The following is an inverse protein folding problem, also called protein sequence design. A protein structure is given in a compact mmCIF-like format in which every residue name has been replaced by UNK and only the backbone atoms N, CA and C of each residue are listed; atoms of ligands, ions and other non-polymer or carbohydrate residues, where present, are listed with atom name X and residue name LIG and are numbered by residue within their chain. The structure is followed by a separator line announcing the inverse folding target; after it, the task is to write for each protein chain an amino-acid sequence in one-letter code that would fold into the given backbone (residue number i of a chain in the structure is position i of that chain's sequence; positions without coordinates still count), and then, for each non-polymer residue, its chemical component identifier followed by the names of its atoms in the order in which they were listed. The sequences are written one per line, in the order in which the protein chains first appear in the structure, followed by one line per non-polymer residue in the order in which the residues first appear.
data_IF_591244444771
#
_entry.id   IF_591244444771
#
_cell.length_a   1.000
_cell.length_b   1.000
_cell.length_c   1.000
_cell.angle_alpha   90.00
_cell.angle_beta   90.00
_cell.angle_gamma   90.00
#
_symmetry.space_group_name_H-M   'P 1'
#
loop_
_entity.id
_entity.type
_entity.pdbx_description
1 polymer ?
#
# COMPACT_ATOMS: atom_id res chain seq x y z
N UNK A 1 -53.23 12.66 4.31
CA UNK A 1 -53.03 13.01 2.71
C UNK A 1 -53.07 12.01 2.11
N UNK A 2 -53.63 11.24 1.58
CA UNK A 2 -53.84 10.33 1.06
C UNK A 2 -53.34 9.93 -0.91
N UNK A 3 -52.18 10.11 -1.24
CA UNK A 3 -51.78 10.18 -2.56
C UNK A 3 -52.62 8.94 -3.27
N UNK A 4 -53.83 10.09 -3.95
CA UNK A 4 -54.59 8.94 -4.95
C UNK A 4 -53.59 8.70 -6.10
N UNK A 5 -53.98 7.10 -6.21
CA UNK A 5 -52.73 6.42 -7.28
C UNK A 5 -52.89 7.29 -8.79
N UNK A 6 -54.06 7.83 -8.73
CA UNK A 6 -53.49 9.09 -10.21
C UNK A 6 -52.87 9.73 -10.12
N UNK A 7 -52.45 10.54 -9.11
CA UNK A 7 -51.20 11.30 -8.62
C UNK A 7 -49.32 10.46 -9.06
N UNK A 8 -49.48 9.30 -8.55
CA UNK A 8 -48.24 8.64 -8.85
C UNK A 8 -48.46 8.35 -10.55
N UNK A 9 -49.38 7.70 -10.75
CA UNK A 9 -49.40 7.61 -12.41
C UNK A 9 -48.89 9.21 -13.07
N UNK A 10 -49.51 10.36 -12.75
CA UNK A 10 -48.97 11.13 -13.42
C UNK A 10 -47.67 11.74 -12.97
N UNK A 11 -47.22 11.70 -11.75
CA UNK A 11 -45.45 11.76 -11.50
C UNK A 11 -44.39 10.57 -12.43
N UNK A 12 -45.43 9.44 -12.49
CA UNK A 12 -44.55 8.76 -13.26
C UNK A 12 -44.64 8.92 -14.97
N UNK A 13 -45.51 9.70 -15.22
CA UNK A 13 -45.64 9.52 -16.85
C UNK A 13 -44.83 11.22 -17.29
N UNK A 14 -44.74 11.73 -16.25
CA UNK A 14 -44.09 13.47 -16.16
C UNK A 14 -42.56 12.88 -15.98
N UNK A 15 -42.01 12.31 -15.10
CA UNK A 15 -41.13 11.27 -14.74
C UNK A 15 -40.08 11.19 -16.22
N UNK A 16 -40.99 10.02 -16.76
CA UNK A 16 -40.76 9.55 -17.99
C UNK A 16 -40.30 10.23 -19.47
N UNK A 17 -41.46 11.16 -19.83
CA UNK A 17 -41.13 12.50 -20.41
C UNK A 17 -39.97 13.20 -20.00
N UNK A 18 -40.02 13.31 -19.07
CA UNK A 18 -38.66 14.34 -19.02
C UNK A 18 -37.50 13.18 -19.24
N UNK A 19 -37.33 12.08 -18.83
CA UNK A 19 -36.15 11.71 -19.00
C UNK A 19 -36.04 11.21 -21.01
N UNK A 20 -36.88 10.97 -21.29
CA UNK A 20 -37.32 10.48 -22.77
C UNK A 20 -36.31 12.10 -23.82
N UNK A 21 -37.27 13.14 -23.44
CA UNK A 21 -37.17 14.59 -23.64
C UNK A 21 -35.13 14.32 -23.33
N UNK A 22 -34.51 14.35 -22.22
CA UNK A 22 -33.49 14.69 -21.94
C UNK A 22 -32.32 13.44 -22.93
N UNK A 23 -33.01 12.57 -22.84
CA UNK A 23 -31.84 11.36 -24.01
C UNK A 23 -31.78 11.83 -25.36
N UNK A 24 -33.13 12.03 -25.59
CA UNK A 24 -33.32 13.12 -27.26
C UNK A 24 -32.54 14.07 -27.64
N UNK A 25 -32.66 14.91 -26.36
CA UNK A 25 -31.29 16.07 -26.49
C UNK A 25 -30.13 16.13 -26.71
N UNK A 26 -29.88 14.68 -25.92
CA UNK A 26 -28.08 14.08 -25.75
C UNK A 26 -28.04 13.06 -26.90
N UNK A 27 -28.77 12.23 -28.01
CA UNK A 27 -28.89 11.97 -29.13
C UNK A 27 -28.64 12.90 -30.29
N UNK A 28 -29.50 13.88 -30.35
CA UNK A 28 -29.37 15.05 -30.91
C UNK A 28 -28.12 16.15 -31.17
N UNK A 29 -27.25 16.06 -29.77
CA UNK A 29 -26.14 17.01 -29.33
C UNK A 29 -24.71 15.82 -30.19
N UNK A 30 -25.04 13.98 -30.12
CA UNK A 30 -23.40 13.35 -30.89
C UNK A 30 -24.13 13.05 -32.29
N UNK A 31 -24.96 13.60 -32.70
CA UNK A 31 -25.34 13.50 -34.39
C UNK A 31 -25.29 14.95 -35.04
N UNK A 32 -24.10 15.54 -35.20
CA UNK A 32 -24.13 17.00 -35.67
C UNK A 32 -22.63 15.93 -37.48
N UNK A 33 -23.07 16.52 -38.25
CA UNK A 33 -22.43 16.16 -39.48
C UNK A 33 -21.01 17.41 -39.15
N UNK A 34 -20.35 16.97 -39.44
CA UNK A 34 -18.89 18.43 -39.58
C UNK A 34 -19.18 18.82 -41.08
N UNK A 35 -19.98 19.66 -41.53
CA UNK A 35 -20.04 20.21 -42.60
C UNK A 35 -19.47 21.99 -42.50
N UNK A 36 -18.09 22.19 -42.51
CA UNK A 36 -17.52 23.53 -43.91
C UNK A 36 -16.10 23.45 -44.17
N UNK A 37 -16.10 22.87 -45.26
CA UNK A 37 -14.77 23.13 -45.97
C UNK A 37 -14.61 24.61 -46.30
N UNK A 38 -13.58 25.35 -46.07
CA UNK A 38 -13.45 26.89 -46.73
C UNK A 38 -11.88 26.98 -46.34
N UNK A 39 -10.86 26.11 -46.57
CA UNK A 39 -9.48 26.66 -46.87
C UNK A 39 -8.64 25.82 -46.42
N UNK A 40 -8.16 24.80 -47.59
CA UNK A 40 -6.77 24.51 -47.99
C UNK A 40 -6.63 23.81 -49.28
N UNK A 41 -6.28 24.63 -50.18
CA UNK A 41 -5.82 23.80 -51.29
C UNK A 41 -4.53 23.77 -51.57
N UNK A 42 -3.78 23.01 -51.30
CA UNK A 42 -2.68 22.35 -51.68
C UNK A 42 -2.56 21.10 -52.11
N UNK A 43 -2.81 21.11 -53.72
CA UNK A 43 -2.41 20.17 -54.31
C UNK A 43 -1.71 18.84 -54.48
N UNK A 44 -1.84 17.38 -55.04
CA UNK A 44 -1.47 16.34 -55.39
C UNK A 44 -0.34 15.41 -54.92
N UNK A 45 -0.86 14.33 -54.74
CA UNK A 45 -1.14 13.02 -54.89
C UNK A 45 -0.74 11.74 -54.91
N UNK A 46 -1.71 10.74 -55.33
CA UNK A 46 -1.42 9.44 -55.42
C UNK A 46 -1.73 8.25 -54.15
N UNK A 47 -2.64 7.15 -54.71
CA UNK A 47 -3.58 6.48 -53.64
C UNK A 47 -2.73 5.11 -53.15
N UNK A 48 -2.90 4.60 -52.42
CA UNK A 48 -3.16 3.11 -52.09
C UNK A 48 -4.18 2.84 -51.29
N UNK A 49 -5.35 2.45 -51.41
CA UNK A 49 -6.16 0.89 -51.60
C UNK A 49 -5.81 0.37 -49.74
N UNK A 50 -6.76 0.57 -48.99
CA UNK A 50 -6.51 -0.16 -47.71
C UNK A 50 -6.84 -1.67 -48.11
N UNK A 51 -6.28 -2.34 -47.37
CA UNK A 51 -6.39 -4.12 -47.10
C UNK A 51 -6.06 -4.41 -45.60
N UNK A 52 -7.20 -4.80 -44.83
CA UNK A 52 -6.89 -5.72 -44.28
C UNK A 52 -6.37 -7.38 -44.25
N UNK A 53 -5.65 -7.81 -44.24
CA UNK A 53 -5.76 -8.74 -42.76
C UNK A 53 -4.87 -9.33 -41.59
N UNK A 54 -5.12 -9.97 -41.31
CA UNK A 54 -4.51 -11.21 -39.91
C UNK A 54 -3.28 -12.11 -40.95
N UNK A 55 -2.24 -11.97 -41.38
CA UNK A 55 -1.17 -13.29 -41.16
C UNK A 55 0.01 -13.01 -40.15
N UNK A 56 0.63 -13.87 -39.98
CA UNK A 56 0.99 -14.21 -38.99
C UNK A 56 2.01 -14.78 -39.82
N UNK A 57 3.35 -14.32 -39.25
CA UNK A 57 4.82 -14.05 -39.72
C UNK A 57 5.37 -13.31 -38.50
N UNK A 58 6.02 -14.97 -38.06
CA UNK A 58 7.42 -14.22 -37.52
C UNK A 58 8.37 -13.70 -37.54
N UNK A 59 8.53 -12.38 -37.30
CA UNK A 59 9.55 -11.30 -37.39
C UNK A 59 10.18 -10.89 -36.07
N UNK A 60 11.53 -12.03 -36.02
CA UNK A 60 12.14 -11.58 -34.62
C UNK A 60 13.25 -10.74 -35.02
N UNK A 61 12.48 -9.57 -34.82
CA UNK A 61 13.24 -8.18 -34.06
C UNK A 61 13.62 -8.33 -32.30
N UNK A 62 14.65 -8.64 -32.45
CA UNK A 62 15.44 -8.21 -31.44
C UNK A 62 15.19 -7.24 -30.51
N UNK A 63 13.85 -7.03 -29.74
CA UNK A 63 13.72 -5.98 -28.35
C UNK A 63 14.09 -6.62 -27.84
N UNK A 64 15.62 -6.19 -27.67
CA UNK A 64 16.23 -5.77 -25.95
C UNK A 64 14.79 -5.68 -25.10
N UNK A 65 14.38 -6.36 -23.79
CA UNK A 65 12.79 -6.80 -23.62
C UNK A 65 12.96 -5.69 -22.71
N UNK A 66 11.60 -5.21 -23.55
CA UNK A 66 11.13 -3.85 -22.83
C UNK A 66 9.90 -4.71 -21.53
N UNK A 67 10.89 -5.03 -20.39
CA UNK A 67 9.99 -5.34 -18.96
C UNK A 67 9.20 -4.19 -18.97
N UNK A 68 7.81 -4.48 -18.85
CA UNK A 68 6.49 -4.28 -18.51
C UNK A 68 6.54 -3.55 -17.09
N UNK A 69 6.08 -2.65 -16.78
CA UNK A 69 6.26 -1.32 -15.37
C UNK A 69 5.62 -2.26 -14.88
N UNK A 70 6.08 -2.81 -13.72
CA UNK A 70 5.55 -3.32 -12.41
C UNK A 70 5.01 -2.26 -11.49
N UNK A 71 4.17 -2.32 -11.40
CA UNK A 71 2.96 -1.79 -9.87
C UNK A 71 3.00 -2.40 -9.16
N UNK A 72 3.49 -1.91 -8.20
CA UNK A 72 3.86 -2.41 -6.72
C UNK A 72 2.95 -2.07 -5.17
N UNK A 73 2.27 -2.71 -5.01
CA UNK A 73 2.00 -2.03 -3.75
C UNK A 73 2.44 -3.04 -2.59
N UNK A 74 2.41 -1.76 -1.25
CA UNK A 74 3.17 -2.59 -0.03
C UNK A 74 1.47 -2.47 0.58
N UNK A 75 0.82 -3.42 0.71
CA UNK A 75 -0.29 -3.60 1.57
C UNK A 75 0.08 -4.19 2.81
N UNK A 76 -0.57 -3.28 4.02
CA UNK A 76 -0.25 -3.38 5.12
C UNK A 76 -0.88 -2.97 6.42
N UNK A 77 -1.02 -3.49 7.60
CA UNK A 77 -1.65 -2.54 8.28
C UNK A 77 -0.95 -1.50 9.79
N UNK A 78 -1.16 -0.63 9.78
CA UNK A 78 -0.68 0.54 10.35
C UNK A 78 0.05 -0.14 12.08
N UNK A 79 1.52 0.73 12.03
CA UNK A 79 2.43 -0.53 12.40
C UNK A 79 3.06 -1.83 12.29
N UNK A 80 2.67 -2.48 11.63
CA UNK A 80 3.18 -3.47 10.94
C UNK A 80 4.73 -3.82 10.48
N UNK A 81 5.55 -2.68 10.35
CA UNK A 81 7.11 -2.82 9.72
C UNK A 81 7.13 -1.73 8.50
N UNK A 82 5.63 -1.81 8.16
CA UNK A 82 5.79 -0.92 6.54
C UNK A 82 6.76 -0.17 5.95
N UNK A 83 6.85 0.44 7.58
CA UNK A 83 7.70 1.70 6.70
C UNK A 83 9.67 1.10 6.47
N UNK A 84 10.15 0.12 7.61
CA UNK A 84 10.70 -0.87 6.89
C UNK A 84 10.81 -1.50 5.86
N UNK A 85 10.12 -1.90 5.18
CA UNK A 85 9.97 -2.97 4.13
C UNK A 85 9.92 -2.12 3.04
N UNK A 86 8.79 -0.62 2.92
CA UNK A 86 9.16 0.47 2.07
C UNK A 86 10.43 0.58 1.72
N UNK A 87 11.04 0.70 2.51
CA UNK A 87 13.06 1.07 2.04
C UNK A 87 13.45 -0.01 1.29
N UNK A 88 13.22 -1.38 1.33
CA UNK A 88 13.47 -2.16 -0.18
C UNK A 88 12.99 -1.37 -1.37
N UNK A 89 11.92 -0.66 -1.42
CA UNK A 89 12.06 -0.41 -2.77
C UNK A 89 12.26 0.98 -3.04
N UNK A 90 12.87 1.75 -2.06
CA UNK A 90 13.23 2.76 -1.75
C UNK A 90 14.58 3.58 -2.34
N UNK A 91 15.15 2.28 -1.67
CA UNK A 91 16.62 2.08 -1.98
C UNK A 91 17.22 1.77 -3.87
N UNK A 92 16.00 1.26 -4.56
CA UNK A 92 16.08 0.77 -5.59
C UNK A 92 15.84 1.93 -6.47
N UNK A 93 16.94 2.19 -7.26
CA UNK A 93 17.14 3.26 -8.55
C UNK A 93 16.25 3.20 -9.57
N UNK A 94 16.50 2.29 -9.43
CA UNK A 94 15.06 1.87 -11.01
C UNK A 94 13.51 1.89 -10.23
N UNK A 95 13.02 2.26 -9.19
CA UNK A 95 11.47 2.47 -8.28
C UNK A 95 11.41 3.36 -7.62
N UNK A 96 10.01 4.40 -8.35
CA UNK A 96 9.87 5.46 -8.03
C UNK A 96 8.67 4.90 -6.40
N UNK A 97 9.01 4.81 -5.40
CA UNK A 97 8.53 4.75 -4.05
C UNK A 97 7.56 5.95 -3.54
N UNK A 98 6.45 5.49 -3.32
CA UNK A 98 5.13 6.53 -2.16
C UNK A 98 5.11 6.10 -1.56
N UNK A 99 5.10 6.91 -0.28
CA UNK A 99 5.01 6.70 1.27
C UNK A 99 3.38 7.31 1.49
N UNK A 100 1.64 6.15 1.74
CA UNK A 100 1.07 6.76 2.49
C UNK A 100 0.51 8.17 1.88
N UNK A 101 0.44 7.55 -0.36
CA UNK A 101 -0.66 8.92 0.04
C UNK A 101 -2.29 8.98 -0.23
N UNK A 102 -2.43 8.20 0.18
CA UNK A 102 -3.81 7.62 0.80
C UNK A 102 -4.44 8.55 2.07
N UNK A 103 -3.22 9.00 2.63
CA UNK A 103 -3.02 9.81 3.99
C UNK A 103 -4.48 11.17 3.50
N UNK A 104 -3.85 11.74 1.97
CA UNK A 104 -4.10 12.89 1.38
C UNK A 104 -5.89 12.73 1.33
N UNK A 105 -6.48 11.95 0.73
CA UNK A 105 -7.91 11.19 0.92
C UNK A 105 -8.51 11.54 2.35
N UNK A 106 -8.19 10.79 3.23
CA UNK A 106 -8.50 10.45 4.43
C UNK A 106 -8.61 11.79 5.49
N UNK A 107 -7.90 12.65 5.14
CA UNK A 107 -7.62 13.77 5.86
C UNK A 107 -8.65 15.01 4.81
N UNK A 108 -9.22 14.76 3.79
CA UNK A 108 -9.47 15.85 3.09
C UNK A 108 -10.92 15.57 3.30
N UNK A 109 -11.55 14.58 3.99
CA UNK A 109 -12.80 14.02 4.23
C UNK A 109 -12.79 14.05 5.34
N UNK A 110 -11.60 13.59 6.54
CA UNK A 110 -11.88 13.71 7.65
C UNK A 110 -12.26 15.10 8.51
N UNK A 111 -11.48 16.18 7.77
CA UNK A 111 -11.97 17.48 8.12
C UNK A 111 -13.21 18.42 8.12
N UNK A 112 -14.52 17.80 6.81
CA UNK A 112 -14.95 18.06 6.57
C UNK A 112 -16.61 17.68 7.56
N UNK A 113 -16.24 16.80 8.14
CA UNK A 113 -17.85 16.18 8.91
C UNK A 113 -17.59 15.71 10.54
N UNK A 114 -18.49 16.11 11.00
CA UNK A 114 -19.19 16.32 12.67
C UNK A 114 -18.40 14.61 12.97
N UNK A 115 -18.39 14.55 14.28
CA UNK A 115 -17.83 13.24 15.29
C UNK A 115 -18.37 12.21 14.75
N UNK A 116 -20.03 12.16 14.33
CA UNK A 116 -20.74 11.21 14.10
C UNK A 116 -20.20 10.13 13.13
N UNK A 117 -19.48 10.10 12.13
CA UNK A 117 -19.28 9.92 10.79
C UNK A 117 -18.25 8.65 11.03
N UNK A 118 -16.93 8.53 11.84
CA UNK A 118 -15.88 8.28 11.69
C UNK A 118 -15.90 7.04 11.66
N UNK A 119 -16.87 6.46 12.16
CA UNK A 119 -16.63 4.34 11.82
C UNK A 119 -17.32 3.79 10.77
N UNK A 120 -17.82 4.62 9.64
CA UNK A 120 -18.63 4.71 8.62
C UNK A 120 -17.87 4.73 7.17
N UNK A 121 -16.76 5.59 7.62
CA UNK A 121 -15.57 6.74 6.62
C UNK A 121 -14.85 5.50 5.81
N UNK A 122 -14.39 4.84 6.35
CA UNK A 122 -13.44 3.92 5.68
C UNK A 122 -13.26 3.40 4.25
N UNK A 123 -15.06 2.82 4.29
CA UNK A 123 -15.25 2.12 2.97
C UNK A 123 -16.08 3.15 2.46
N UNK A 124 -16.61 4.01 2.38
CA UNK A 124 -16.59 5.47 1.67
C UNK A 124 -15.64 5.54 0.85
N UNK A 125 -14.34 5.98 0.96
CA UNK A 125 -12.85 6.55 0.73
C UNK A 125 -13.12 5.16 -0.57
N UNK A 126 -13.25 4.14 -0.94
CA UNK A 126 -12.26 3.26 -1.02
C UNK A 126 -12.74 3.73 -2.85
N UNK A 127 -13.38 3.96 -3.19
CA UNK A 127 -13.60 4.89 -4.92
C UNK A 127 -12.16 5.54 -4.55
N UNK A 128 -12.19 6.44 -3.92
CA UNK A 128 -11.95 7.77 -4.18
C UNK A 128 -10.12 7.10 -4.04
N UNK A 129 -9.80 6.33 -3.36
CA UNK A 129 -8.67 5.39 -2.94
C UNK A 129 -8.20 4.90 -4.21
N UNK A 130 -8.99 4.23 -4.93
CA UNK A 130 -8.81 3.11 -5.98
C UNK A 130 -8.57 4.28 -7.21
N UNK A 131 -9.26 5.42 -7.49
CA UNK A 131 -8.71 6.39 -8.63
C UNK A 131 -7.94 6.88 -8.21
N UNK A 132 -7.12 7.31 -7.06
CA UNK A 132 -5.84 7.80 -6.79
C UNK A 132 -4.80 6.83 -6.84
N UNK A 133 -4.89 5.93 -6.41
CA UNK A 133 -3.81 5.06 -6.37
C UNK A 133 -3.77 4.44 -8.29
N UNK A 134 -4.89 4.45 -9.02
CA UNK A 134 -4.20 4.39 -10.52
C UNK A 134 -4.03 5.42 -11.07
N UNK A 135 -4.55 6.54 -10.78
CA UNK A 135 -3.92 8.14 -11.22
C UNK A 135 -1.99 8.07 -11.16
N UNK A 136 -1.92 7.58 -9.89
CA UNK A 136 -0.60 7.56 -9.18
C UNK A 136 0.85 6.58 -9.71
N UNK A 137 0.16 5.26 -10.58
CA UNK A 137 0.85 4.53 -10.77
C UNK A 137 1.07 4.88 -12.32
N UNK A 138 0.19 5.59 -12.99
CA UNK A 138 0.12 6.33 -14.24
C UNK A 138 1.03 7.61 -14.31
N UNK A 139 1.93 7.91 -12.80
CA UNK A 139 2.57 8.96 -12.85
C UNK A 139 1.95 10.41 -12.93
N UNK A 140 0.52 9.94 -12.35
CA UNK A 140 -0.27 11.32 -12.58
C UNK A 140 -0.48 11.98 -11.06
N UNK A 141 0.56 13.06 -10.73
CA UNK A 141 0.23 13.81 -9.52
C UNK A 141 -0.69 14.80 -9.52
N UNK A 142 -0.92 14.97 -10.50
CA UNK A 142 -2.37 16.26 -10.42
C UNK A 142 -3.34 15.81 -9.58
N UNK A 143 -4.01 14.59 -9.64
CA UNK A 143 -4.97 14.18 -8.91
C UNK A 143 -5.51 14.58 -7.86
N UNK A 144 -4.00 14.57 -7.26
CA UNK A 144 -3.13 14.70 -5.93
C UNK A 144 -4.17 16.32 -5.32
N UNK A 145 -4.05 16.80 -5.82
CA UNK A 145 -4.25 18.49 -5.70
C UNK A 145 -6.03 18.73 -5.27
N UNK A 146 -6.76 17.98 -5.74
CA UNK A 146 -8.17 17.66 -5.11
C UNK A 146 -8.18 17.54 -3.43
N UNK A 147 -7.12 16.74 -3.07
CA UNK A 147 -6.93 15.99 -1.80
C UNK A 147 -6.29 16.84 -0.77
N UNK A 148 -5.12 17.69 -1.26
CA UNK A 148 -3.94 18.15 -0.58
C UNK A 148 -4.85 20.10 0.15
N UNK A 149 -4.66 19.94 1.08
CA UNK A 149 -5.35 20.78 1.76
C UNK A 149 -3.91 22.24 2.74
N UNK A 150 -3.55 23.13 2.26
CA UNK A 150 -4.79 24.33 1.57
C UNK A 150 -4.09 23.56 0.32
N UNK A 151 -5.29 24.16 -1.10
CA UNK A 151 -5.03 23.27 -2.28
C UNK A 151 -4.09 23.91 -3.24
N UNK A 152 -3.25 23.11 -3.88
CA UNK A 152 -1.40 23.34 -4.32
C UNK A 152 -2.16 24.64 -5.01
N UNK A 153 -1.35 25.85 -5.35
CA UNK A 153 -1.24 26.66 -6.22
C UNK A 153 -0.14 26.70 -7.99
N UNK A 154 -0.44 26.77 -8.55
CA UNK A 154 0.53 26.13 -9.79
C UNK A 154 1.16 24.76 -9.54
N UNK A 155 0.37 24.24 -9.33
CA UNK A 155 1.26 22.57 -8.98
C UNK A 155 1.74 22.12 -7.31
N UNK A 156 2.42 23.99 -7.39
CA UNK A 156 2.91 23.50 -5.95
C UNK A 156 2.27 23.68 -4.58
N UNK A 157 3.27 22.31 -3.66
CA UNK A 157 2.65 22.64 -2.18
C UNK A 157 3.63 22.47 -1.28
N UNK A 158 3.62 22.33 0.02
CA UNK A 158 4.72 22.94 1.06
C UNK A 158 4.45 21.24 2.03
N UNK A 159 3.01 20.97 1.73
CA UNK A 159 1.64 19.82 2.52
C UNK A 159 1.83 18.88 1.57
N UNK A 160 3.08 18.07 1.96
CA UNK A 160 3.10 16.64 1.43
C UNK A 160 3.43 15.36 2.33
N UNK A 161 2.74 14.64 2.56
CA UNK A 161 2.41 14.09 4.11
C UNK A 161 3.98 12.69 3.44
N UNK A 162 4.82 13.21 4.38
CA UNK A 162 6.01 12.39 4.72
C UNK A 162 6.30 12.22 3.43
N UNK A 163 6.83 13.44 2.76
CA UNK A 163 8.05 13.74 1.38
C UNK A 163 8.87 12.87 1.64
N UNK A 164 9.81 13.38 2.68
CA UNK A 164 10.92 12.92 3.32
C UNK A 164 11.70 10.98 3.33
N UNK A 165 10.08 10.42 2.98
CA UNK A 165 10.10 8.81 3.10
C UNK A 165 10.06 8.48 1.38
N UNK A 166 10.27 9.24 0.46
CA UNK A 166 10.33 9.15 -0.72
C UNK A 166 11.85 9.97 -1.38
N UNK A 167 12.87 9.27 -1.78
CA UNK A 167 13.91 9.63 -2.44
C UNK A 167 13.91 10.42 -3.77
N UNK A 168 13.06 9.59 -4.76
CA UNK A 168 12.71 10.77 -5.24
C UNK A 168 11.91 11.92 -5.27
N UNK A 169 11.23 12.01 -4.10
CA UNK A 169 10.88 13.62 -4.32
C UNK A 169 11.80 14.10 -3.50
N UNK A 170 12.92 14.04 -3.05
CA UNK A 170 13.63 14.92 -1.96
C UNK A 170 15.19 15.16 -2.87
N UNK A 171 15.29 13.93 -4.16
CA UNK A 171 16.14 14.53 -4.69
C UNK A 171 15.56 15.28 -6.31
N UNK A 172 16.85 15.48 -7.49
CA UNK A 172 16.42 16.56 -8.18
C UNK A 172 15.98 15.23 -9.22
N UNK A 173 14.83 16.06 -10.49
CA UNK A 173 14.86 17.37 -10.83
C UNK A 173 13.91 18.01 -9.31
N UNK A 174 13.04 16.72 -8.20
CA UNK A 174 12.06 17.22 -7.86
C UNK A 174 12.46 18.25 -6.56
N UNK A 175 13.52 18.46 -5.75
CA UNK A 175 14.36 18.80 -5.30
C UNK A 175 15.58 19.56 -5.80
N UNK A 176 16.03 21.02 -6.59
CA UNK A 176 16.48 21.72 -6.73
C UNK A 176 17.36 22.16 -5.47
N UNK A 177 17.43 22.16 -4.56
CA UNK A 177 17.91 22.90 -3.67
C UNK A 177 19.52 21.65 -3.35
N UNK A 178 20.35 22.39 -3.15
CA UNK A 178 21.86 20.91 -2.91
C UNK A 178 22.82 19.88 -3.83
N UNK A 179 22.12 20.76 -5.18
CA UNK A 179 22.75 19.81 -6.26
C UNK A 179 24.06 19.71 -6.34
N UNK A 180 25.03 20.06 -5.12
CA UNK A 180 26.43 20.14 -4.81
C UNK A 180 27.05 19.82 -3.91
N UNK A 181 25.76 19.17 -3.19
CA UNK A 181 25.70 18.57 -1.43
C UNK A 181 25.47 17.23 -2.01
N UNK A 182 24.70 16.70 -2.70
CA UNK A 182 24.07 15.32 -3.17
C UNK A 182 25.03 14.69 -3.69
N UNK A 183 26.01 15.30 -3.86
CA UNK A 183 27.46 14.05 -4.76
C UNK A 183 28.01 13.82 -2.91
N UNK A 184 27.87 14.10 -1.98
CA UNK A 184 28.84 13.67 -0.92
C UNK A 184 27.65 12.72 0.12
N UNK A 185 26.18 12.92 0.41
CA UNK A 185 25.64 11.91 1.12
C UNK A 185 24.37 11.53 0.71
N UNK A 186 23.46 10.80 0.55
CA UNK A 186 22.40 10.34 0.36
C UNK A 186 21.08 11.03 1.27
N UNK A 187 20.38 12.16 0.99
CA UNK A 187 19.86 12.68 1.27
C UNK A 187 18.69 12.10 2.46
N UNK A 188 19.01 12.22 3.55
CA UNK A 188 18.12 11.59 5.28
C UNK A 188 16.80 12.06 4.86
N UNK A 189 16.14 11.51 6.35
CA UNK A 189 14.83 11.41 6.63
C UNK A 189 14.76 13.41 7.02
N UNK A 190 15.71 13.64 7.47
CA UNK A 190 16.15 15.17 7.86
C UNK A 190 16.74 16.25 7.71
N UNK A 191 17.57 15.63 6.60
CA UNK A 191 17.57 16.46 5.52
C UNK A 191 16.56 17.25 4.38
N UNK A 192 16.00 16.71 3.72
CA UNK A 192 14.53 16.43 2.83
C UNK A 192 13.96 17.92 3.22
N UNK A 193 13.30 17.90 4.80
CA UNK A 193 12.51 18.99 4.65
C UNK A 193 13.27 20.54 5.66
N UNK A 194 14.00 20.22 5.48
CA UNK A 194 15.55 21.79 5.90
C UNK A 194 15.46 21.81 4.38
N UNK A 195 15.89 21.42 3.39
CA UNK A 195 16.18 21.96 2.27
C UNK A 195 15.39 21.70 1.28
N UNK A 196 14.77 20.82 1.11
CA UNK A 196 13.56 21.06 -0.37
C UNK A 196 12.13 21.53 0.15
N UNK A 197 11.73 22.97 0.31
CA UNK A 197 10.67 23.67 0.79
C UNK A 197 9.73 23.37 0.48
N UNK A 198 9.39 23.32 -0.74
CA UNK A 198 8.32 23.20 -1.82
C UNK A 198 8.41 21.82 -2.70
N UNK A 199 7.17 20.91 -3.20
CA UNK A 199 6.79 20.33 -3.89
C UNK A 199 6.29 20.46 -5.34
N UNK A 200 6.73 20.58 -6.14
CA UNK A 200 5.65 20.86 -7.47
C UNK A 200 5.73 19.47 -8.38
N UNK A 201 4.20 19.22 -8.23
CA UNK A 201 3.48 17.56 -8.94
C UNK A 201 3.67 17.36 -10.25
N UNK A 202 3.97 18.82 -10.72
CA UNK A 202 4.44 18.64 -12.48
C UNK A 202 5.77 17.50 -12.34
N UNK A 203 6.98 18.23 -11.51
CA UNK A 203 8.30 17.48 -11.46
C UNK A 203 8.35 16.32 -10.60
N UNK A 204 7.21 16.17 -9.33
CA UNK A 204 7.01 14.36 -9.06
C UNK A 204 6.60 13.84 -10.18
N UNK A 205 4.94 13.79 -11.19
CA UNK A 205 4.87 12.89 -12.27
C UNK A 205 6.14 13.02 -12.77
N UNK A 206 6.93 13.91 -13.66
CA UNK A 206 7.90 13.62 -14.62
C UNK A 206 9.41 12.63 -14.35
N UNK A 207 9.87 12.95 -12.65
CA UNK A 207 10.27 12.04 -12.05
C UNK A 207 9.90 10.57 -11.48
N UNK A 208 8.25 10.19 -11.28
CA UNK A 208 7.95 8.91 -11.46
C UNK A 208 7.93 8.51 -12.92
N UNK A 209 7.59 9.56 -13.96
CA UNK A 209 7.87 8.66 -15.38
C UNK A 209 9.57 8.18 -15.59
N UNK A 210 10.59 9.01 -14.90
CA UNK A 210 11.32 8.53 -15.10
C UNK A 210 12.12 6.91 -14.61
N UNK A 211 11.19 6.61 -13.87
CA UNK A 211 11.69 5.70 -13.10
C UNK A 211 11.17 4.45 -13.90
N UNK A 212 11.71 2.68 -14.11
CA UNK A 212 10.84 1.90 -14.59
C UNK A 212 9.47 1.19 -14.30
N UNK A 213 9.28 1.06 -12.60
CA UNK A 213 8.58 0.54 -11.71
C UNK A 213 7.84 1.70 -10.64
N UNK A 214 6.85 1.44 -10.10
CA UNK A 214 6.35 2.17 -9.15
C UNK A 214 5.87 1.77 -8.05
N UNK A 215 6.22 2.22 -6.61
CA UNK A 215 6.26 1.08 -5.68
C UNK A 215 5.32 2.08 -4.64
N UNK A 216 4.03 1.49 -3.99
CA UNK A 216 3.15 2.62 -3.25
C UNK A 216 3.37 1.85 -1.55
N UNK A 217 2.76 2.29 -0.63
CA UNK A 217 3.17 1.74 0.76
C UNK A 217 1.65 2.23 1.00
N UNK A 218 1.07 1.68 1.16
CA UNK A 218 -0.67 1.86 2.61
C UNK A 218 -1.00 1.06 3.18
N UNK A 219 -1.78 1.94 4.43
CA UNK A 219 -2.14 1.16 5.41
C UNK A 219 -3.86 1.41 5.54
N UNK A 220 -4.53 1.94 4.35
CA UNK A 220 -5.40 2.92 4.69
C UNK A 220 -6.72 2.02 3.48
N UNK A 221 -6.04 1.20 2.95
CA UNK A 221 -7.27 -0.09 2.42
C UNK A 221 -7.56 -1.07 3.55
N UNK A 222 -8.43 -1.84 3.93
CA UNK A 222 -9.32 -2.43 5.16
C UNK A 222 -8.63 -4.13 4.48
N UNK A 223 -9.09 -4.23 3.75
CA UNK A 223 -8.78 -5.40 3.41
C UNK A 223 -8.48 -5.95 1.87
N UNK A 224 -7.71 -7.16 1.74
CA UNK A 224 -7.20 -7.35 0.18
C UNK A 224 -8.34 -7.23 -1.02
N UNK A 225 -9.72 -7.71 -1.18
CA UNK A 225 -10.85 -8.23 -1.87
C UNK A 225 -10.88 -6.31 -1.52
N UNK A 226 -10.72 -5.11 -1.57
CA UNK A 226 -10.82 -3.71 -1.80
C UNK A 226 -10.39 -3.60 -3.24
N UNK A 227 -9.12 -4.15 -3.01
CA UNK A 227 -8.16 -4.26 -4.39
C UNK A 227 -8.43 -4.67 -5.25
N UNK A 228 -9.76 -5.41 -5.62
CA UNK A 228 -10.11 -6.47 -6.73
C UNK A 228 -9.73 -5.36 -7.81
N UNK A 229 -10.96 -4.38 -8.23
CA UNK A 229 -10.70 -3.93 -9.19
C UNK A 229 -9.87 -2.97 -9.80
N UNK A 230 -8.70 -2.66 -9.03
CA UNK A 230 -6.96 -2.40 -9.32
C UNK A 230 -6.45 -3.11 -9.75
N UNK A 231 -6.47 -4.63 -9.14
CA UNK A 231 -5.68 -5.90 -9.67
C UNK A 231 -6.03 -6.14 -10.86
N UNK A 232 -7.37 -6.08 -11.18
CA UNK A 232 -8.02 -6.70 -12.80
C UNK A 232 -7.60 -5.56 -13.80
N UNK A 233 -7.39 -4.41 -13.41
CA UNK A 233 -7.31 -3.06 -14.90
C UNK A 233 -6.46 -4.07 -15.52
N UNK A 234 -6.30 -4.09 -17.01
CA UNK A 234 -5.42 -4.26 -17.35
C UNK A 234 -4.34 -3.50 -18.09
N UNK A 235 -4.28 -2.37 -17.57
CA UNK A 235 -3.57 -1.02 -17.91
C UNK A 235 -1.89 -1.11 -16.66
N UNK A 236 -2.25 -2.24 -15.59
CA UNK A 236 -1.48 -2.18 -14.42
C UNK A 236 -0.86 -3.67 -14.44
N UNK A 237 0.21 -3.84 -14.70
CA UNK A 237 0.96 -4.99 -14.13
C UNK A 237 1.29 -4.96 -12.25
N UNK A 238 -0.37 -5.16 -11.64
CA UNK A 238 -0.15 -4.82 -10.30
C UNK A 238 0.26 -6.07 -9.49
N UNK A 239 1.25 -5.81 -8.15
CA UNK A 239 1.88 -6.67 -7.70
C UNK A 239 1.36 -6.78 -6.39
N UNK A 240 0.83 -7.31 -5.24
CA UNK A 240 0.53 -6.87 -3.57
C UNK A 240 1.74 -7.76 -2.40
N UNK A 241 2.39 -7.17 -2.18
CA UNK A 241 3.01 -7.70 -0.94
C UNK A 241 1.97 -6.98 -0.01
N UNK A 242 1.61 -8.35 0.50
CA UNK A 242 0.84 -8.34 1.57
C UNK A 242 1.73 -8.37 3.01
N UNK A 243 2.20 -7.28 3.92
CA UNK A 243 3.07 -7.48 4.80
C UNK A 243 1.95 -7.67 6.33
N UNK A 244 2.30 -8.80 6.47
CA UNK A 244 1.05 -8.91 8.49
C UNK A 244 2.22 -9.21 9.32
N UNK A 245 1.97 -8.73 10.51
CA UNK A 245 2.22 -8.66 11.92
C UNK A 245 1.81 -9.48 12.72
N UNK A 246 1.82 -10.09 13.95
CA UNK A 246 1.80 -10.22 15.42
C UNK A 246 0.61 -9.52 16.15
N UNK A 247 -0.41 -9.56 15.82
CA UNK A 247 -1.33 -7.96 16.82
C UNK A 247 -0.93 -7.75 17.88
N UNK A 248 -0.64 -8.62 18.08
CA UNK A 248 0.15 -8.20 20.12
C UNK A 248 1.35 -7.04 19.63
N UNK A 249 2.46 -7.37 18.79
CA UNK A 249 3.06 -6.51 18.70
C UNK A 249 2.71 -4.94 17.93
N UNK A 250 1.73 -5.47 16.85
CA UNK A 250 1.16 -4.19 16.60
C UNK A 250 0.18 -3.02 17.37
N UNK A 251 -0.17 -3.98 18.43
CA UNK A 251 -0.62 -3.25 19.79
C UNK A 251 0.20 -2.36 20.62
N UNK A 252 1.25 -3.26 21.22
CA UNK A 252 2.01 -2.37 21.41
C UNK A 252 2.68 -1.56 20.54
N UNK A 253 3.37 -1.32 19.59
CA UNK A 253 3.83 -0.27 18.87
C UNK A 253 2.38 0.94 18.74
N UNK A 254 1.76 0.46 18.38
CA UNK A 254 0.34 2.02 18.25
C UNK A 254 0.46 2.25 20.09
N UNK A 255 0.24 1.42 20.94
CA UNK A 255 0.07 1.99 22.48
C UNK A 255 1.20 3.19 22.68
N UNK A 256 2.65 2.71 22.03
CA UNK A 256 3.74 3.98 22.36
C UNK A 256 3.55 4.80 21.19
N UNK A 257 3.22 4.26 19.97
CA UNK A 257 3.16 5.45 18.82
C UNK A 257 1.79 6.36 19.91
N UNK A 258 0.54 5.92 19.51
CA UNK A 258 -0.56 7.06 19.72
C UNK A 258 -0.81 7.13 20.88
N UNK A 259 -0.19 7.51 22.37
CA UNK A 259 -0.28 7.53 23.69
C UNK A 259 -1.75 8.10 23.53
N UNK A 260 -2.55 9.14 22.92
CA UNK A 260 -3.68 9.86 23.30
C UNK A 260 -4.89 8.99 22.86
N UNK A 261 -4.59 8.15 21.39
CA UNK A 261 -5.65 7.06 21.36
C UNK A 261 -5.84 5.97 22.26
N UNK A 262 -4.61 5.33 22.47
CA UNK A 262 -4.54 4.16 23.44
C UNK A 262 -4.54 4.31 24.69
N UNK A 263 -4.85 5.86 25.27
CA UNK A 263 -4.62 5.70 26.55
C UNK A 263 -5.15 4.67 27.78
N UNK A 264 -6.41 3.71 27.10
CA UNK A 264 -7.18 3.10 27.91
C UNK A 264 -5.86 2.13 27.53
N UNK A 265 -5.74 1.77 27.18
CA UNK A 265 -4.60 0.59 27.05
C UNK A 265 -3.26 0.75 27.81
N UNK A 266 -2.70 1.97 27.75
CA UNK A 266 -1.67 2.02 28.22
C UNK A 266 -1.96 1.74 30.02
N UNK A 267 -3.25 2.45 30.60
CA UNK A 267 -3.34 2.61 31.63
C UNK A 267 -3.83 1.19 32.30
N UNK A 268 -4.77 0.12 31.75
CA UNK A 268 -4.28 -1.48 31.29
C UNK A 268 -2.75 -1.97 31.73
N UNK A 269 -1.85 -1.55 31.26
CA UNK A 269 -0.70 -1.72 31.00
C UNK A 269 0.04 -1.86 32.10
N UNK A 270 0.05 -0.56 32.51
CA UNK A 270 0.51 -0.14 34.05
C UNK A 270 0.05 -0.57 35.27
N UNK A 271 -1.01 -0.53 35.01
CA UNK A 271 -2.05 -0.93 36.20
C UNK A 271 -2.40 -2.17 36.91
N UNK A 272 -2.35 -3.00 35.39
CA UNK A 272 -2.86 -4.53 35.41
C UNK A 272 -4.29 -4.62 35.57
N UNK A 273 -5.02 -3.81 35.68
CA UNK A 273 -6.30 -3.53 35.87
C UNK A 273 -7.06 -2.71 34.62
N UNK A 274 -8.12 -3.37 33.83
CA UNK A 274 -8.75 -3.29 32.48
C UNK A 274 -9.41 -1.93 32.96
N UNK A 275 -9.46 -0.70 31.78
CA UNK A 275 -10.78 0.56 32.67
C UNK A 275 -11.84 -0.02 31.56
N UNK A 276 -12.84 0.35 32.18
CA UNK A 276 -14.21 0.64 31.49
C UNK A 276 -14.56 0.57 29.89
N UNK A 277 -13.45 2.24 29.87
CA UNK A 277 -13.43 2.69 28.77
C UNK A 277 -12.36 2.26 27.36
N UNK A 278 -11.79 0.98 27.88
CA UNK A 278 -10.47 0.43 26.81
C UNK A 278 -11.26 -0.13 25.24
N UNK A 279 -11.23 0.39 24.46
CA UNK A 279 -11.77 0.02 23.26
C UNK A 279 -10.90 -1.11 22.70
N UNK A 280 -11.96 -2.13 22.33
CA UNK A 280 -11.30 -3.37 22.03
C UNK A 280 -11.53 -3.48 20.14
N UNK A 281 -12.59 -2.85 19.82
CA UNK A 281 -12.96 -2.93 18.72
C UNK A 281 -11.86 -2.22 17.50
N UNK A 282 -10.79 -1.72 17.84
CA UNK A 282 -9.63 -0.90 16.93
C UNK A 282 -8.99 -2.88 16.94
N UNK A 283 -8.62 -3.60 17.76
CA UNK A 283 -7.69 -4.49 17.62
C UNK A 283 -8.57 -5.88 17.36
N UNK A 284 -10.00 -6.30 17.51
CA UNK A 284 -10.69 -7.12 17.33
C UNK A 284 -10.82 -6.70 15.27
N UNK A 285 -10.64 -5.14 15.21
CA UNK A 285 -11.15 -5.13 13.53
C UNK A 285 -9.32 -5.37 12.73
N UNK A 286 -8.37 -5.14 13.80
CA UNK A 286 -7.36 -5.43 12.82
C UNK A 286 -7.29 -6.76 12.54
N UNK A 287 -7.56 -7.81 13.77
CA UNK A 287 -7.14 -9.05 13.73
C UNK A 287 -7.92 -9.59 12.88
N UNK A 288 -9.47 -9.39 12.57
CA UNK A 288 -10.02 -9.62 11.46
C UNK A 288 -9.49 -9.51 10.07
N UNK A 289 -9.30 -7.85 9.86
CA UNK A 289 -9.03 -7.85 8.78
C UNK A 289 -7.60 -8.46 8.06
N UNK A 290 -6.43 -8.87 8.69
CA UNK A 290 -5.35 -9.50 8.63
C UNK A 290 -6.00 -11.22 8.30
N UNK A 291 -7.01 -11.66 8.82
CA UNK A 291 -7.18 -13.14 8.86
C UNK A 291 -7.79 -12.99 7.70
N UNK A 292 -9.39 -12.17 7.01
CA UNK A 292 -9.94 -12.26 6.02
C UNK A 292 -8.78 -12.03 4.64
N UNK A 293 -8.07 -11.19 5.06
CA UNK A 293 -6.54 -10.49 3.88
C UNK A 293 -6.25 -11.99 3.77
N UNK A 294 -5.59 -12.97 4.85
CA UNK A 294 -4.70 -13.84 4.67
C UNK A 294 -5.68 -14.93 3.37
N UNK A 295 -6.74 -15.33 4.45
CA UNK A 295 -7.14 -16.62 3.96
C UNK A 295 -8.02 -16.18 2.61
N UNK A 296 -8.33 -15.08 2.17
CA UNK A 296 -8.47 -14.52 0.30
C UNK A 296 -7.03 -14.78 -0.17
N UNK A 297 -6.17 -14.61 0.44
CA UNK A 297 -4.67 -14.82 -0.29
C UNK A 297 -4.28 -16.34 -0.12
N UNK A 298 -4.34 -16.85 0.57
CA UNK A 298 -4.31 -18.26 0.35
C UNK A 298 -5.55 -19.46 -0.52
N UNK A 299 -6.67 -18.48 -0.63
CA UNK A 299 -7.73 -19.34 -1.77
C UNK A 299 -7.05 -19.18 -3.19
N UNK A 300 -5.53 -18.00 -3.37
CA UNK A 300 -5.37 -17.44 -4.94
C UNK A 300 -6.48 -17.73 -5.34
N UNK A 301 -7.77 -16.69 -5.53
CA UNK A 301 -8.56 -16.16 -6.50
C UNK A 301 -7.95 -15.98 -7.87
N UNK A 302 -8.46 -16.07 -9.53
CA UNK A 302 -7.74 -15.68 -10.25
C UNK A 302 -7.59 -14.34 -10.95
N UNK A 303 -8.18 -13.62 -10.09
CA UNK A 303 -7.52 -12.37 -10.01
C UNK A 303 -6.20 -11.87 -9.36
N UNK A 304 -6.18 -13.04 -8.09
CA UNK A 304 -4.95 -12.43 -7.48
C UNK A 304 -3.53 -13.73 -7.69
N UNK A 305 -3.95 -14.41 -8.80
CA UNK A 305 -3.34 -15.78 -8.69
C UNK A 305 -2.06 -15.00 -9.36
N UNK A 306 -0.37 -15.20 -8.75
CA UNK A 306 0.49 -15.05 -9.32
C UNK A 306 0.98 -13.78 -8.83
N UNK A 307 0.04 -12.62 -8.41
CA UNK A 307 -0.12 -10.83 -8.21
C UNK A 307 0.08 -10.78 -6.75
N UNK A 308 -0.25 -11.97 -6.17
CA UNK A 308 -0.06 -11.54 -4.30
C UNK A 308 1.21 -12.37 -3.55
N UNK A 309 2.16 -11.80 -2.97
CA UNK A 309 2.76 -12.85 -2.03
C UNK A 309 2.65 -12.11 -0.63
N UNK A 310 2.68 -12.83 0.90
CA UNK A 310 2.10 -13.09 1.72
C UNK A 310 3.88 -13.03 2.65
N UNK A 311 4.28 -11.39 2.99
CA UNK A 311 5.12 -11.33 4.03
C UNK A 311 5.26 -11.31 5.40
N UNK A 312 5.18 -12.18 6.48
CA UNK A 312 5.38 -11.53 7.91
C UNK A 312 6.66 -11.00 8.64
N UNK A 313 6.44 -10.06 8.94
CA UNK A 313 7.58 -9.43 9.33
C UNK A 313 8.06 -9.43 10.06
N UNK A 314 8.10 -10.53 11.18
CA UNK A 314 8.99 -11.49 12.08
C UNK A 314 9.77 -12.29 11.17
N UNK A 315 9.62 -12.78 9.95
CA UNK A 315 10.66 -13.35 9.39
C UNK A 315 11.37 -12.77 8.43
N UNK A 316 10.68 -11.12 8.07
CA UNK A 316 11.64 -10.34 7.34
C UNK A 316 12.33 -9.31 8.51
N UNK A 317 12.34 -9.42 9.78
CA UNK A 317 13.47 -8.82 10.60
C UNK A 317 13.82 -10.11 11.48
N UNK A 318 14.03 -10.89 10.84
CA UNK A 318 14.53 -12.12 11.52
C UNK A 318 16.21 -12.32 10.42
N UNK A 319 15.34 -12.42 9.42
CA UNK A 319 16.32 -12.86 7.68
C UNK A 319 16.06 -11.22 6.53
N UNK A 320 16.03 -10.04 6.91
CA UNK A 320 15.83 -9.40 6.03
C UNK A 320 16.43 -9.06 4.88
N UNK A 321 17.75 -9.81 4.57
CA UNK A 321 18.31 -10.12 3.02
C UNK A 321 17.53 -10.81 2.33
N UNK A 322 17.40 -12.06 3.35
CA UNK A 322 16.34 -13.20 1.56
C UNK A 322 14.98 -13.35 1.65
N UNK A 323 14.64 -12.50 2.77
CA UNK A 323 12.95 -11.99 2.73
C UNK A 323 13.50 -10.97 1.17
N UNK A 324 14.11 -10.23 1.20
CA UNK A 324 14.83 -8.94 0.11
C UNK A 324 14.58 -9.59 -1.04
N UNK A 325 15.47 -11.06 -1.23
CA UNK A 325 15.42 -11.52 -2.13
C UNK A 325 14.38 -12.26 -2.68
N UNK A 326 13.25 -12.49 -1.91
CA UNK A 326 12.03 -13.54 -2.62
C UNK A 326 10.96 -12.38 -2.65
N UNK A 327 11.38 -11.54 -1.90
CA UNK A 327 10.64 -10.39 -2.49
C UNK A 327 10.83 -9.65 -3.79
N UNK A 328 12.06 -9.57 -4.37
CA UNK A 328 12.48 -9.43 -5.58
C UNK A 328 11.94 -10.06 -6.66
N UNK A 329 12.18 -11.85 -6.42
CA UNK A 329 11.99 -12.59 -6.99
C UNK A 329 10.83 -13.08 -7.95
N UNK A 330 9.60 -12.49 -6.58
CA UNK A 330 8.04 -12.68 -6.84
C UNK A 330 7.99 -11.52 -7.40
N UNK A 331 8.37 -10.42 -7.48
CA UNK A 331 8.19 -9.43 -8.22
C UNK A 331 8.74 -9.46 -9.64
N UNK A 332 9.70 -10.34 -10.09
CA UNK A 332 10.67 -10.73 -11.30
C UNK A 332 11.52 -9.39 -11.74
N UNK A 333 11.59 -8.44 -10.46
CA UNK A 333 13.11 -7.59 -10.57
C UNK A 333 14.45 -8.01 -9.93
N UNK A 334 15.83 -7.49 -10.79
CA UNK A 334 16.90 -7.49 -9.88
C UNK A 334 16.74 -7.17 -8.65
N UNK A 335 17.38 -7.44 -7.81
CA UNK A 335 17.51 -6.90 -6.40
C UNK A 335 19.13 -6.42 -7.09
N UNK A 336 18.92 -4.75 -6.52
CA UNK A 336 20.19 -3.91 -6.74
C UNK A 336 21.06 -3.65 -5.32
N UNK A 337 21.84 -3.85 -5.74
CA UNK A 337 23.40 -3.29 -4.60
C UNK A 337 22.82 -3.14 -3.62
N UNK A 338 22.13 -1.50 -3.88
CA UNK A 338 22.11 -0.17 -3.00
C UNK A 338 21.04 -0.90 -1.75
N UNK A 339 20.40 -1.56 -2.34
CA UNK A 339 18.83 -2.28 -1.28
C UNK A 339 19.82 -3.28 -0.31
N UNK A 340 20.35 -3.95 -0.17
CA UNK A 340 21.46 -5.19 0.31
C UNK A 340 22.57 -4.31 1.02
N UNK A 341 23.15 -3.35 0.69
CA UNK A 341 24.15 -2.35 1.61
C UNK A 341 23.26 -1.66 2.48
N UNK A 342 22.44 -1.34 2.52
CA UNK A 342 21.12 -0.42 3.01
C UNK A 342 20.71 -1.10 3.74
N UNK A 343 20.39 -2.34 4.05
CA UNK A 343 20.22 -3.56 4.64
C UNK A 343 21.20 -3.93 5.46
N UNK A 344 22.24 -4.27 5.09
CA UNK A 344 23.48 -4.58 6.19
C UNK A 344 23.70 -3.23 6.98
N UNK A 345 23.73 -2.16 7.11
CA UNK A 345 23.60 -0.89 7.61
C UNK A 345 22.59 -0.57 8.23
N UNK A 346 21.13 -0.77 8.21
CA UNK A 346 20.71 -0.55 9.02
C UNK A 346 20.28 -1.48 9.92
N UNK A 347 20.25 -2.83 10.06
CA UNK A 347 20.10 -4.17 10.09
C UNK A 347 21.27 -4.08 12.11
N UNK A 348 22.54 -3.92 11.48
CA UNK A 348 23.46 -4.17 12.47
C UNK A 348 23.77 -3.19 12.72
N UNK A 349 23.19 -1.99 12.99
CA UNK A 349 23.60 -0.95 13.97
C UNK A 349 22.68 -0.66 15.02
N UNK A 350 23.13 -0.67 15.93
CA UNK A 350 22.58 -0.31 17.66
C UNK A 350 22.24 1.74 17.84
N UNK A 351 22.70 2.26 17.21
CA UNK A 351 23.28 3.81 16.99
C UNK A 351 21.79 4.46 16.90
N UNK A 352 21.35 4.93 18.39
CA UNK A 352 19.69 5.47 18.52
C UNK A 352 19.84 7.23 17.76
N UNK A 353 19.70 7.37 16.74
CA UNK A 353 18.83 8.26 15.98
C UNK A 353 18.79 9.63 17.19
N UNK A 354 19.44 10.62 17.31
CA UNK A 354 18.98 11.63 18.31
C UNK A 354 18.13 12.53 18.21
N UNK A 355 16.91 12.32 17.22
CA UNK A 355 15.91 13.77 17.31
C UNK A 355 14.32 12.87 17.31
N UNK A 356 13.79 13.64 18.33
CA UNK A 356 12.71 12.91 19.92
C UNK A 356 11.41 13.11 18.64
N UNK A 357 11.47 13.41 17.54
CA UNK A 357 10.29 13.32 16.45
C UNK A 357 10.28 12.28 14.97
N UNK A 358 11.41 11.55 15.08
CA UNK A 358 11.70 10.71 14.21
C UNK A 358 11.54 9.38 14.72
N UNK A 359 12.48 9.14 16.26
CA UNK A 359 12.49 7.56 16.69
C UNK A 359 11.06 6.77 16.63
N UNK A 360 10.02 7.22 16.36
CA UNK A 360 8.40 5.98 15.92
C UNK A 360 8.76 5.69 15.02
N UNK A 361 9.03 6.07 14.42
CA UNK A 361 9.42 5.50 12.46
C UNK A 361 10.35 5.31 11.93
N UNK A 362 11.84 5.49 12.98
CA UNK A 362 12.88 5.20 12.17
C UNK A 362 12.92 3.02 11.72
N UNK A 363 13.55 3.50 10.91
CA UNK A 363 13.67 2.58 10.09
C UNK A 363 15.27 1.48 10.49
N UNK A 364 16.00 2.79 11.24
CA UNK A 364 17.67 1.84 11.56
C UNK A 364 17.32 1.38 13.23
N UNK A 365 16.88 0.25 13.48
CA UNK A 365 16.87 -0.58 14.34
C UNK A 365 17.16 -2.01 14.57
N UNK A 366 17.32 -2.64 15.99
CA UNK A 366 17.26 -3.94 15.61
C UNK A 366 16.27 -4.60 15.68
N UNK A 367 15.92 -5.35 14.46
CA UNK A 367 14.69 -5.93 13.53
C UNK A 367 14.02 -6.86 14.34
N UNK A 368 15.36 -7.81 14.80
CA UNK A 368 14.88 -8.96 15.58
C UNK A 368 14.38 -8.84 17.22
N UNK A 369 15.24 -8.03 17.58
CA UNK A 369 14.92 -7.10 19.32
C UNK A 369 13.01 -6.55 18.89
N UNK A 370 13.26 -6.19 17.91
CA UNK A 370 11.76 -4.81 17.76
C UNK A 370 10.42 -5.71 18.07
N UNK A 371 10.95 -7.11 17.26
CA UNK A 371 9.83 -7.89 16.39
C UNK A 371 8.86 -8.90 17.88
N UNK A 372 10.10 -8.78 19.07
CA UNK A 372 9.45 -9.78 20.03
C UNK A 372 9.29 -8.53 21.26
N UNK A 373 9.21 -7.33 20.76
CA UNK A 373 9.77 -6.33 22.20
C UNK A 373 8.34 -6.21 22.75
N UNK A 374 7.24 -6.65 22.50
CA UNK A 374 6.13 -6.69 23.07
C UNK A 374 5.90 -7.81 23.68
N UNK A 375 6.30 -8.18 23.89
CA UNK A 375 6.38 -9.71 25.40
C UNK A 375 7.26 -9.42 26.95
N UNK A 376 7.81 -8.12 26.61
CA UNK A 376 8.46 -7.49 27.47
C UNK A 376 7.76 -6.09 28.31
N UNK A 377 7.05 -6.16 27.01
CA UNK A 377 6.23 -4.47 27.26
C UNK A 377 4.72 -4.55 27.22
N UNK A 378 4.49 -5.49 27.24
CA UNK A 378 2.29 -6.19 27.57
C UNK A 378 2.49 -6.38 28.72
N UNK A 379 1.26 -6.24 29.91
CA UNK A 379 1.06 -7.57 30.82
C UNK A 379 0.21 -8.13 29.80
N UNK A 380 0.90 -9.57 31.11
CA UNK A 380 0.06 -10.68 30.31
C UNK A 380 -1.40 -10.74 30.63
N UNK A 381 -2.37 -10.04 31.10
CA UNK A 381 -3.85 -9.82 30.90
C UNK A 381 -4.08 -9.14 29.53
N UNK A 382 -3.45 -8.36 29.01
CA UNK A 382 -3.29 -7.69 27.86
C UNK A 382 -3.34 -8.93 27.13
N UNK A 383 -1.87 -9.33 26.52
CA UNK A 383 -1.92 -10.49 25.92
C UNK A 383 -2.85 -11.50 25.96
N UNK A 384 -3.43 -12.27 27.40
CA UNK A 384 -4.15 -13.26 26.89
C UNK A 384 -5.37 -12.68 26.63
N UNK A 385 -5.92 -11.01 26.26
CA UNK A 385 -7.26 -10.82 26.23
C UNK A 385 -7.03 -10.63 24.34
N UNK A 386 -5.43 -10.25 23.71
CA UNK A 386 -5.45 -10.54 22.74
C UNK A 386 -5.34 -11.11 22.07
N UNK A 387 -4.78 -12.47 22.58
CA UNK A 387 -4.76 -13.73 22.22
C UNK A 387 -6.45 -14.19 22.12
N UNK A 388 -7.08 -14.17 23.00
CA UNK A 388 -8.11 -14.77 22.78
C UNK A 388 -9.55 -13.69 21.74
N UNK A 389 -9.01 -12.24 20.97
CA UNK A 389 -9.46 -11.42 20.64
C UNK A 389 -9.29 -11.82 18.97
N UNK A 390 -7.65 -12.53 18.60
CA UNK A 390 -7.29 -12.35 17.43
C UNK A 390 -6.96 -13.91 17.53
N UNK A 391 -7.38 -15.02 18.06
CA UNK A 391 -6.62 -16.63 18.03
C UNK A 391 -6.63 -17.33 16.98
N UNK A 392 -7.61 -16.65 15.97
CA UNK A 392 -7.59 -17.62 14.54
C UNK A 392 -6.70 -16.95 13.99
N UNK A 393 -6.60 -15.28 13.51
CA UNK A 393 -5.61 -14.49 13.24
C UNK A 393 -4.07 -15.13 13.87
N UNK A 394 -3.66 -15.05 15.23
CA UNK A 394 -2.38 -15.90 15.12
C UNK A 394 -1.73 -17.07 15.12
N UNK A 395 -3.23 -18.09 14.86
CA UNK A 395 -3.16 -19.03 14.30
C UNK A 395 -2.82 -19.49 12.66
N UNK A 396 -3.79 -18.64 11.79
CA UNK A 396 -3.24 -18.32 10.62
C UNK A 396 -1.54 -17.91 10.46
N UNK A 397 -1.13 -17.02 11.09
CA UNK A 397 0.18 -16.13 11.39
C UNK A 397 1.39 -16.76 12.07
N UNK A 398 0.96 -18.03 12.83
CA UNK A 398 1.48 -19.10 13.31
C UNK A 398 2.86 -19.26 12.56
N UNK A 399 3.61 -19.95 12.57
CA UNK A 399 5.06 -20.90 11.58
C UNK A 399 4.07 -21.96 11.05
N UNK A 400 4.26 -21.68 9.73
CA UNK A 400 3.59 -22.68 8.95
C UNK A 400 4.90 -23.83 8.74
N UNK A 401 4.69 -25.17 8.69
CA UNK A 401 5.16 -26.11 8.28
C UNK A 401 5.02 -26.04 6.82
N UNK A 402 5.73 -25.34 6.32
CA UNK A 402 4.76 -25.83 4.32
C UNK A 402 5.42 -27.00 4.58
N UNK A 403 4.19 -27.76 3.97
CA UNK A 403 4.57 -28.84 3.50
C UNK A 403 4.55 -28.85 2.44
N UNK A 404 5.57 -28.71 2.00
CA UNK A 404 6.47 -29.31 0.82
C UNK A 404 7.12 -30.58 0.60
N UNK A 405 6.25 -31.61 0.52
CA UNK A 405 6.08 -32.86 0.34
C UNK A 405 4.84 -33.35 -0.78
N UNK A 406 5.94 -33.36 -1.77
CA UNK A 406 4.92 -34.02 -2.82
C UNK A 406 6.52 -33.61 -3.86
N UNK A 407 7.63 -34.94 -3.14
CA UNK A 407 8.69 -35.57 -3.99
C UNK A 407 8.50 -36.96 -3.16
N UNK A 408 7.89 -38.17 -4.23
CA UNK A 408 8.28 -38.97 -4.09
C UNK A 408 9.84 -39.83 -3.72
N UNK A 409 10.28 -40.47 -2.22
CA UNK A 409 11.41 -41.43 -2.41
C UNK A 409 11.54 -41.93 -1.21
N UNK A 410 11.28 -43.31 -1.40
CA UNK A 410 11.22 -44.17 -0.12
C UNK A 410 13.24 -44.03 0.89
N UNK A 411 13.04 -44.04 1.66
CA UNK A 411 14.53 -44.86 2.36
C UNK A 411 14.33 -44.47 4.24
N UNK A 412 14.59 -45.21 4.70
CA UNK A 412 14.12 -45.56 6.49
C UNK A 412 15.68 -44.61 6.54
N UNK A 413 15.17 -44.67 8.05
CA UNK A 413 16.15 -44.87 9.42
C UNK A 413 16.15 -43.23 9.91
N UNK A 414 15.99 -43.22 11.51
CA UNK A 414 16.74 -42.91 12.23
C UNK A 414 17.34 -41.07 12.40
N UNK A 415 16.69 -40.35 13.23
CA UNK A 415 17.23 -39.47 14.11
C UNK A 415 16.13 -38.55 15.12
N UNK A 416 15.91 -39.03 15.94
CA UNK A 416 14.52 -39.46 16.84
C UNK A 416 14.80 -38.24 18.14
N UNK A 417 16.11 -37.26 17.87
CA UNK A 417 16.81 -35.95 19.28
C UNK A 417 16.09 -34.86 18.51
N UNK A 418 15.35 -34.43 18.13
CA UNK A 418 14.93 -33.18 17.68
C UNK A 418 13.94 -32.90 18.33
N UNK A 419 12.92 -34.03 18.41
CA UNK A 419 11.71 -33.95 18.62
C UNK A 419 11.29 -33.23 20.00
N UNK A 420 12.23 -33.58 21.09
CA UNK A 420 12.37 -33.11 22.60
C UNK A 420 12.29 -31.74 22.54
N UNK A 421 12.62 -31.14 21.96
CA UNK A 421 13.27 -29.77 22.27
C UNK A 421 11.83 -28.91 22.39
N UNK A 422 11.28 -29.42 21.30
CA UNK A 422 9.93 -28.08 20.68
C UNK A 422 8.63 -28.86 21.95
N UNK A 423 9.14 -29.88 22.70
CA UNK A 423 7.62 -29.76 23.76
C UNK A 423 8.00 -29.42 24.75
N UNK A 424 8.89 -29.03 24.92
CA UNK A 424 9.21 -27.68 25.83
C UNK A 424 8.34 -26.79 26.09
N UNK A 425 8.60 -26.08 24.65
CA UNK A 425 7.72 -25.17 24.73
C UNK A 425 6.25 -24.76 24.78
N UNK A 426 5.18 -26.45 24.98
CA UNK A 426 4.44 -26.28 25.45
C UNK A 426 3.76 -26.07 26.81
N UNK A 427 4.63 -26.76 27.68
CA UNK A 427 4.58 -26.30 29.21
C UNK A 427 5.02 -25.31 30.02
N UNK A 428 5.41 -24.24 29.02
CA UNK A 428 5.55 -22.94 29.52
C UNK A 428 4.24 -21.94 29.78
N UNK A 429 3.08 -22.61 28.66
CA UNK A 429 1.94 -21.48 28.34
C UNK A 429 0.90 -22.32 29.26
N UNK A 430 0.99 -22.88 30.32
CA UNK A 430 0.30 -23.17 31.78
C UNK A 430 0.86 -23.29 32.78
N UNK A 431 1.30 -22.32 33.58
CA UNK A 431 1.35 -22.08 34.72
C UNK A 431 1.36 -20.69 35.16
#
# INVERSE_FOLDING_TARGET
MECSWKTLLLLLCTSLGVQYTAIRSLRESFNVPCQDSAHCQGHLAREQRWKSPCDDSHVLAETSGSTSRKHILLFAQTRSGSSFTGQLFNQDPGIFYLFEPLYHVQQAFTNSSSRLLKSLEGRALLGAYRDLLLSLYNCDFSFMEGYIRPQPQDHVTRVFFRRSSSHALCTSPVCQEGVEEILAEQPDETWCPKKCQTLNLTLASQACQARSHVAIKTVRIPEIGDLRTLTEDPRLDLRIIHLVRDPRAILASRMAAFPGKFRGWKIWNATGRQPRYVDLTQITRTCRDIEYSVEIGFQKPTWLRGRYLLVRYEDLALNPEEKAKEIYRFLGLDLHHRVLAWIAHNTNNSVLSTSEWNYKYSTSRDSKATSQGWRTHLNFEIVKTVQSLCNRTLTLLGPHYDDDDDDDDDDDDDDDDDRWCCLWLRSCVYS
#
